data_IF_903484142740
#
_entry.id   IF_903484142740
#
_cell.length_a   1.000
_cell.length_b   1.000
_cell.length_c   1.000
_cell.angle_alpha   90.00
_cell.angle_beta   90.00
_cell.angle_gamma   90.00
#
_symmetry.space_group_name_H-M   'P 1'
#
loop_
_entity.id
_entity.type
_entity.pdbx_description
1 polymer ?
#
# COMPACT_ATOMS: atom_id res chain seq x y z
N UNK A 1 -30.14 32.72 2.16
CA UNK A 1 -30.76 32.94 1.51
C UNK A 1 -31.10 32.35 0.13
N UNK A 2 -32.23 30.92 -0.53
CA UNK A 2 -31.92 30.54 -1.75
C UNK A 2 -32.10 31.95 -2.76
N UNK A 3 -31.30 31.92 -4.04
CA UNK A 3 -31.11 32.92 -4.95
C UNK A 3 -32.60 32.77 -5.64
N UNK A 4 -33.54 31.68 -5.70
CA UNK A 4 -34.53 31.39 -6.30
C UNK A 4 -35.54 32.54 -5.71
N UNK A 5 -35.25 32.51 -4.15
CA UNK A 5 -36.47 33.25 -3.16
C UNK A 5 -35.84 34.60 -3.05
N UNK A 6 -34.97 34.98 -3.94
CA UNK A 6 -34.73 36.37 -3.87
C UNK A 6 -35.07 36.83 -5.29
N UNK A 7 -35.33 36.31 -6.23
CA UNK A 7 -35.82 36.47 -7.27
C UNK A 7 -37.54 36.48 -7.16
N UNK A 8 -37.85 35.40 -6.74
CA UNK A 8 -39.35 35.28 -6.24
C UNK A 8 -39.26 36.41 -5.15
N UNK A 9 -39.12 36.90 -4.68
CA UNK A 9 -39.00 38.42 -3.80
C UNK A 9 -39.81 39.50 -4.95
N UNK A 10 -38.48 39.80 -5.52
CA UNK A 10 -38.04 40.84 -6.37
C UNK A 10 -39.32 41.08 -7.27
N UNK A 11 -39.60 39.19 -7.71
CA UNK A 11 -41.09 39.27 -8.90
C UNK A 11 -42.32 39.98 -8.03
N UNK A 12 -42.08 39.42 -7.01
CA UNK A 12 -43.40 40.16 -6.18
C UNK A 12 -43.53 41.53 -6.30
N UNK A 13 -42.62 41.89 -6.23
CA UNK A 13 -42.79 43.48 -5.84
C UNK A 13 -43.00 44.13 -6.89
N UNK A 14 -43.51 43.58 -8.48
CA UNK A 14 -44.03 44.09 -9.71
C UNK A 14 -45.26 44.09 -9.94
N UNK A 15 -46.11 45.30 -9.66
CA UNK A 15 -47.62 45.68 -10.06
C UNK A 15 -48.18 44.71 -10.80
N UNK A 16 -47.59 44.74 -12.10
CA UNK A 16 -47.95 43.90 -13.28
C UNK A 16 -47.98 42.08 -13.16
N UNK A 17 -47.07 41.51 -12.08
CA UNK A 17 -46.72 40.34 -11.72
C UNK A 17 -47.69 39.57 -10.50
N UNK A 18 -49.17 39.59 -11.19
CA UNK A 18 -50.28 39.14 -10.55
C UNK A 18 -50.20 37.48 -10.19
N UNK A 19 -49.73 36.90 -9.38
CA UNK A 19 -48.94 35.64 -9.24
C UNK A 19 -49.35 34.96 -7.73
N UNK A 20 -50.01 34.95 -7.52
CA UNK A 20 -50.31 34.27 -6.19
C UNK A 20 -49.48 33.68 -5.45
N UNK A 21 -48.55 33.93 -4.19
CA UNK A 21 -47.74 32.97 -3.78
C UNK A 21 -46.95 32.45 -4.70
N UNK A 22 -45.69 32.95 -5.40
CA UNK A 22 -44.87 32.81 -6.53
C UNK A 22 -43.54 33.02 -5.39
N UNK A 23 -43.20 31.64 -5.25
CA UNK A 23 -41.92 31.62 -4.29
C UNK A 23 -40.76 30.47 -5.25
N UNK A 24 -39.78 30.50 -4.19
CA UNK A 24 -38.28 30.36 -4.97
C UNK A 24 -38.60 29.20 -5.76
N UNK A 25 -39.20 27.86 -5.61
CA UNK A 25 -39.49 26.90 -6.09
C UNK A 25 -39.92 26.94 -7.44
N UNK A 26 -41.14 27.87 -7.44
CA UNK A 26 -41.68 28.15 -8.80
C UNK A 26 -40.97 28.60 -9.59
N UNK A 27 -40.19 29.97 -9.01
CA UNK A 27 -39.35 30.47 -10.10
C UNK A 27 -38.54 29.40 -10.46
N UNK A 28 -37.58 28.64 -9.71
CA UNK A 28 -36.46 27.62 -10.79
C UNK A 28 -37.46 26.72 -11.42
N UNK A 29 -38.98 26.08 -11.51
CA UNK A 29 -39.59 25.43 -12.15
C UNK A 29 -39.75 26.22 -13.38
N UNK A 30 -40.36 27.31 -13.47
CA UNK A 30 -40.68 28.68 -14.24
C UNK A 30 -39.32 28.41 -15.18
N UNK A 31 -38.26 28.59 -14.66
CA UNK A 31 -37.01 28.84 -15.86
C UNK A 31 -36.35 27.78 -16.24
N UNK A 32 -36.50 26.65 -15.57
CA UNK A 32 -36.36 25.44 -16.04
C UNK A 32 -36.74 24.74 -17.36
N UNK A 33 -38.17 25.20 -17.30
CA UNK A 33 -39.75 25.36 -18.20
C UNK A 33 -39.07 26.10 -19.40
N UNK A 34 -38.51 27.13 -18.94
CA UNK A 34 -38.29 28.69 -20.48
C UNK A 34 -36.99 27.89 -20.38
N UNK A 35 -35.96 27.19 -20.43
CA UNK A 35 -34.43 27.24 -20.92
C UNK A 35 -35.23 25.98 -22.31
N UNK A 36 -35.75 24.66 -21.72
CA UNK A 36 -36.26 23.56 -22.09
C UNK A 36 -36.97 24.08 -23.27
N UNK A 37 -38.04 24.98 -22.96
CA UNK A 37 -39.01 25.20 -24.30
C UNK A 37 -38.62 26.18 -25.39
N UNK A 38 -37.19 27.08 -24.99
CA UNK A 38 -36.60 27.36 -26.00
C UNK A 38 -35.31 26.31 -26.59
N UNK A 39 -34.60 25.80 -26.21
CA UNK A 39 -33.81 24.55 -26.86
C UNK A 39 -34.94 23.65 -27.41
N UNK A 40 -35.83 23.24 -27.12
CA UNK A 40 -36.93 23.04 -28.36
C UNK A 40 -37.41 23.80 -29.29
N UNK A 41 -37.04 24.96 -29.06
CA UNK A 41 -37.66 26.13 -30.01
C UNK A 41 -36.53 26.06 -31.29
N UNK A 42 -35.36 26.59 -30.62
CA UNK A 42 -34.09 26.47 -31.74
C UNK A 42 -33.72 25.14 -32.62
N UNK A 43 -34.20 23.86 -31.23
CA UNK A 43 -33.68 22.67 -32.73
C UNK A 43 -35.48 22.40 -33.65
N UNK A 44 -36.42 23.06 -32.78
CA UNK A 44 -37.49 22.69 -34.27
C UNK A 44 -36.99 23.59 -35.50
N UNK A 45 -36.38 24.97 -35.45
CA UNK A 45 -35.83 25.93 -36.17
C UNK A 45 -35.09 25.44 -37.12
N UNK A 46 -33.94 24.78 -36.16
CA UNK A 46 -33.27 24.33 -37.63
C UNK A 46 -33.20 23.23 -38.31
N UNK A 47 -34.72 22.59 -37.85
CA UNK A 47 -34.97 21.50 -38.97
C UNK A 47 -35.47 21.99 -39.96
N UNK A 48 -36.06 22.97 -39.44
CA UNK A 48 -36.62 23.71 -40.87
C UNK A 48 -36.31 24.71 -41.66
N UNK A 49 -35.10 24.82 -41.63
CA UNK A 49 -34.16 25.77 -42.24
C UNK A 49 -34.48 26.60 -43.60
N UNK A 50 -34.93 27.59 -43.43
CA UNK A 50 -35.38 28.04 -44.62
C UNK A 50 -36.18 29.36 -44.61
N UNK A 51 -36.69 29.30 -43.44
CA UNK A 51 -37.81 30.65 -43.26
C UNK A 51 -37.20 31.63 -42.19
N UNK A 52 -37.15 33.32 -42.53
CA UNK A 52 -36.85 34.34 -41.86
C UNK A 52 -37.61 34.10 -40.61
N UNK A 53 -36.71 34.27 -39.80
CA UNK A 53 -36.59 34.08 -38.40
C UNK A 53 -36.56 35.61 -37.72
N UNK A 54 -37.68 35.99 -36.80
CA UNK A 54 -37.38 36.91 -36.25
C UNK A 54 -36.68 36.58 -34.56
N UNK A 55 -35.41 37.03 -35.16
CA UNK A 55 -34.55 36.75 -33.66
C UNK A 55 -34.68 38.19 -32.20
N UNK A 56 -35.57 37.91 -31.47
CA UNK A 56 -35.65 39.08 -30.40
C UNK A 56 -34.54 39.14 -29.22
N UNK A 57 -33.91 40.12 -28.91
CA UNK A 57 -33.42 40.22 -27.67
C UNK A 57 -33.50 39.30 -26.44
N UNK A 58 -34.87 39.03 -26.41
CA UNK A 58 -35.21 37.79 -25.64
C UNK A 58 -34.49 36.63 -25.61
N UNK A 59 -34.37 35.96 -27.22
CA UNK A 59 -33.83 34.76 -27.72
C UNK A 59 -32.53 34.66 -27.30
N UNK A 60 -31.51 36.16 -27.42
CA UNK A 60 -30.38 36.35 -27.23
C UNK A 60 -30.00 35.76 -25.89
N UNK A 61 -30.62 36.51 -25.00
CA UNK A 61 -30.21 36.00 -23.35
C UNK A 61 -31.17 34.94 -22.91
N UNK A 62 -31.81 33.68 -24.19
CA UNK A 62 -32.05 32.55 -23.15
C UNK A 62 -30.89 31.99 -23.87
N UNK A 63 -30.67 31.98 -25.34
CA UNK A 63 -29.37 31.05 -25.83
C UNK A 63 -28.49 31.57 -24.72
N UNK A 64 -27.63 33.03 -24.38
CA UNK A 64 -26.68 33.05 -23.40
C UNK A 64 -27.18 32.36 -22.05
N UNK A 65 -27.92 32.45 -21.61
CA UNK A 65 -28.30 31.58 -20.42
C UNK A 65 -28.31 29.83 -20.25
N UNK A 66 -28.61 29.48 -21.42
CA UNK A 66 -27.95 27.92 -22.44
C UNK A 66 -27.04 27.58 -21.95
N UNK A 67 -26.30 28.62 -22.54
CA UNK A 67 -24.85 27.94 -22.47
C UNK A 67 -24.10 28.01 -21.33
N UNK A 68 -24.46 29.25 -20.39
CA UNK A 68 -23.74 29.64 -18.61
C UNK A 68 -24.67 28.21 -18.09
N UNK A 69 -25.84 27.94 -18.48
CA UNK A 69 -26.43 26.68 -17.51
C UNK A 69 -25.74 25.46 -17.73
N UNK A 70 -25.55 25.27 -19.34
CA UNK A 70 -24.37 23.91 -19.84
C UNK A 70 -22.62 24.38 -19.46
N UNK A 71 -22.42 25.07 -19.62
CA UNK A 71 -20.75 25.50 -18.97
C UNK A 71 -20.88 24.71 -17.32
N UNK A 72 -21.69 25.47 -16.54
CA UNK A 72 -22.20 25.14 -15.39
C UNK A 72 -21.47 23.24 -15.10
N UNK A 73 -23.07 22.95 -15.10
CA UNK A 73 -22.48 21.47 -15.49
C UNK A 73 -21.74 20.84 -16.44
N UNK A 74 -21.05 21.26 -17.08
CA UNK A 74 -19.81 20.38 -17.86
C UNK A 74 -18.74 20.66 -16.80
N UNK A 75 -18.82 21.90 -15.70
CA UNK A 75 -17.65 22.31 -15.20
C UNK A 75 -17.81 21.49 -13.66
N UNK A 76 -19.04 21.16 -13.52
CA UNK A 76 -19.61 20.24 -12.19
C UNK A 76 -19.10 18.73 -12.39
N UNK A 77 -19.15 18.42 -13.79
CA UNK A 77 -18.93 16.95 -14.37
C UNK A 77 -16.94 16.92 -14.56
N UNK A 78 -16.54 17.94 -14.44
CA UNK A 78 -15.07 17.99 -14.67
C UNK A 78 -14.50 17.76 -12.95
N UNK A 79 -15.00 18.30 -12.30
CA UNK A 79 -14.42 18.64 -10.93
C UNK A 79 -14.84 17.26 -10.61
N UNK A 80 -15.92 16.68 -10.20
CA UNK A 80 -16.36 15.35 -10.38
C UNK A 80 -15.48 14.36 -10.63
N UNK A 81 -15.08 14.31 -12.23
CA UNK A 81 -14.47 13.45 -12.78
C UNK A 81 -12.64 13.59 -12.36
N UNK A 82 -12.36 14.86 -11.84
CA UNK A 82 -10.97 15.42 -11.31
C UNK A 82 -10.67 14.59 -9.98
N UNK A 83 -12.04 14.72 -9.12
CA UNK A 83 -12.22 13.91 -7.67
C UNK A 83 -11.90 12.80 -7.65
N UNK A 84 -12.14 11.72 -8.63
CA UNK A 84 -12.29 10.20 -9.05
C UNK A 84 -10.92 10.40 -9.22
N UNK A 85 -10.57 10.90 -10.08
CA UNK A 85 -8.92 10.33 -10.45
C UNK A 85 -8.01 10.70 -9.54
N UNK A 86 -8.57 11.66 -8.83
CA UNK A 86 -7.15 12.20 -7.59
C UNK A 86 -7.69 10.72 -6.63
N UNK A 87 -8.64 10.37 -6.27
CA UNK A 87 -9.19 9.53 -5.22
C UNK A 87 -8.46 7.93 -5.92
N UNK A 88 -8.41 7.74 -7.11
CA UNK A 88 -7.61 6.27 -7.26
C UNK A 88 -6.52 6.57 -7.48
N UNK A 89 -5.83 7.40 -7.65
CA UNK A 89 -4.11 7.88 -7.64
C UNK A 89 -3.83 7.75 -5.82
N UNK A 90 -4.74 8.29 -5.21
CA UNK A 90 -4.00 7.98 -4.10
C UNK A 90 -4.25 6.74 -3.50
N UNK A 91 -4.87 5.84 -3.87
CA UNK A 91 -5.95 4.84 -3.54
C UNK A 91 -4.25 3.81 -3.85
N UNK A 92 -3.97 3.79 -5.47
CA UNK A 92 -2.86 3.28 -6.08
C UNK A 92 -1.34 3.71 -5.27
N UNK A 93 -0.65 5.12 -4.97
CA UNK A 93 0.16 5.32 -4.19
C UNK A 93 0.29 4.33 -2.84
N UNK A 94 -0.85 4.59 -2.25
CA UNK A 94 -0.99 3.77 -1.01
C UNK A 94 -0.82 1.99 -1.23
N UNK A 95 -1.19 1.32 -2.29
CA UNK A 95 -0.77 0.26 -2.21
C UNK A 95 0.34 -0.09 -2.47
N UNK A 96 0.93 0.90 -3.06
CA UNK A 96 2.52 0.31 -4.17
C UNK A 96 3.20 0.84 -2.77
N UNK A 97 3.33 1.65 -1.62
CA UNK A 97 3.84 1.83 -0.53
C UNK A 97 3.56 0.91 0.46
N UNK A 98 2.44 0.63 0.81
CA UNK A 98 2.35 -1.02 1.56
C UNK A 98 3.03 -1.95 0.78
N UNK A 99 3.05 -2.35 -0.31
CA UNK A 99 3.68 -3.39 -0.81
C UNK A 99 5.26 -3.01 -0.85
N UNK A 100 6.10 -1.76 -0.71
CA UNK A 100 7.38 -1.88 -0.32
C UNK A 100 7.75 -1.79 0.68
N UNK A 101 6.82 -1.62 1.93
CA UNK A 101 6.90 -1.88 3.18
C UNK A 101 6.95 -3.39 3.49
N UNK A 102 6.16 -4.21 3.12
CA UNK A 102 5.79 -5.82 3.09
C UNK A 102 7.43 -6.28 2.79
N UNK A 103 7.60 -5.62 1.47
CA UNK A 103 8.93 -6.38 1.08
C UNK A 103 10.43 -6.29 2.02
N UNK A 104 10.29 -4.89 2.24
CA UNK A 104 11.15 -4.56 3.38
C UNK A 104 11.06 -5.57 4.79
N UNK A 105 9.84 -5.71 4.99
CA UNK A 105 10.09 -6.41 6.31
C UNK A 105 10.43 -7.74 6.13
N UNK A 106 10.09 -8.68 4.70
CA UNK A 106 10.09 -9.82 4.62
C UNK A 106 11.60 -10.17 4.55
N UNK A 107 12.30 -9.07 3.79
CA UNK A 107 13.89 -8.91 3.74
C UNK A 107 14.98 -8.75 5.04
N UNK A 108 14.32 -8.37 5.76
CA UNK A 108 14.75 -7.85 7.14
C UNK A 108 14.29 -9.06 7.85
N UNK A 109 13.75 -9.67 7.54
CA UNK A 109 12.84 -11.01 8.61
C UNK A 109 14.51 -12.20 8.15
N UNK A 110 14.29 -12.07 6.50
CA UNK A 110 15.23 -12.97 5.84
C UNK A 110 16.32 -13.24 6.22
N UNK A 111 16.99 -11.68 6.27
CA UNK A 111 18.71 -11.22 7.28
C UNK A 111 19.08 -11.96 8.42
N UNK A 112 17.44 -11.44 9.69
CA UNK A 112 17.68 -11.76 10.68
C UNK A 112 17.89 -13.71 10.88
N UNK A 113 17.14 -14.00 10.30
CA UNK A 113 17.35 -15.54 10.00
C UNK A 113 18.76 -15.95 9.39
N UNK A 114 19.02 -15.60 8.63
CA UNK A 114 20.26 -16.27 7.99
C UNK A 114 21.12 -15.56 9.28
N UNK A 115 21.17 -14.74 9.93
CA UNK A 115 22.12 -14.59 11.03
C UNK A 115 22.18 -15.22 12.14
N UNK A 116 21.25 -15.60 12.57
CA UNK A 116 20.79 -16.46 13.77
C UNK A 116 21.12 -17.79 13.27
N UNK A 117 21.13 -18.46 11.81
CA UNK A 117 21.47 -19.28 11.62
C UNK A 117 23.14 -19.33 11.86
N UNK A 118 23.56 -18.69 11.16
CA UNK A 118 25.22 -18.54 10.80
C UNK A 118 25.95 -18.15 12.72
N UNK A 119 25.14 -17.53 13.39
CA UNK A 119 25.67 -17.69 14.82
C UNK A 119 25.63 -19.02 15.07
N UNK A 120 24.76 -19.68 15.32
CA UNK A 120 24.09 -21.09 16.03
C UNK A 120 25.00 -21.91 14.99
N UNK A 121 25.80 -22.01 13.92
CA UNK A 121 26.78 -22.90 13.05
C UNK A 121 27.95 -22.35 13.83
N UNK A 122 28.21 -21.10 13.96
CA UNK A 122 29.61 -21.42 14.17
C UNK A 122 29.60 -21.20 16.06
N UNK A 123 28.48 -21.24 16.77
CA UNK A 123 28.71 -22.36 18.21
C UNK A 123 28.36 -23.34 18.14
N UNK A 124 28.13 -23.79 17.10
CA UNK A 124 27.82 -25.72 16.94
C UNK A 124 29.46 -26.01 16.60
N UNK A 125 29.72 -25.63 15.85
CA UNK A 125 31.99 -26.00 15.43
C UNK A 125 32.87 -25.08 16.96
N UNK A 126 32.51 -24.86 17.25
CA UNK A 126 32.91 -24.56 18.56
C UNK A 126 33.18 -25.26 19.46
N UNK A 127 32.12 -25.76 19.74
CA UNK A 127 31.72 -26.76 21.02
C UNK A 127 32.20 -27.82 20.35
N UNK A 128 32.33 -28.27 18.87
CA UNK A 128 32.48 -29.85 18.00
C UNK A 128 34.39 -29.72 18.39
N UNK A 129 34.55 -28.26 18.44
CA UNK A 129 36.63 -27.96 18.37
C UNK A 129 36.67 -28.45 19.74
N UNK A 130 35.99 -27.87 20.84
CA UNK A 130 36.36 -28.59 22.26
C UNK A 130 36.23 -29.85 22.68
N UNK A 131 35.20 -30.22 22.08
CA UNK A 131 34.66 -31.87 22.57
C UNK A 131 35.64 -32.29 21.41
N UNK A 132 36.74 -32.57 20.68
CA UNK A 132 37.39 -33.17 19.83
C UNK A 132 38.68 -33.21 20.79
N UNK A 133 39.34 -31.29 21.22
CA UNK A 133 40.46 -31.86 21.77
C UNK A 133 40.37 -32.06 23.63
N UNK A 134 39.41 -32.16 23.70
CA UNK A 134 39.25 -33.17 25.17
C UNK A 134 39.18 -34.34 24.84
N UNK A 135 38.59 -35.04 23.96
CA UNK A 135 39.06 -36.46 23.74
C UNK A 135 40.43 -36.47 23.12
N UNK A 136 40.86 -35.98 22.59
CA UNK A 136 42.31 -36.28 21.65
C UNK A 136 43.40 -36.00 23.35
N UNK A 137 43.36 -35.35 24.05
CA UNK A 137 44.01 -35.53 25.51
C UNK A 137 43.87 -36.01 25.96
N UNK A 138 42.68 -36.69 26.28
CA UNK A 138 42.19 -38.34 26.90
C UNK A 138 42.86 -39.58 26.01
N UNK A 139 42.42 -39.44 24.67
CA UNK A 139 43.78 -40.96 24.00
C UNK A 139 44.95 -40.74 24.34
N UNK A 140 45.61 -39.66 24.22
CA UNK A 140 46.97 -39.29 24.70
C UNK A 140 47.78 -39.50 26.01
N UNK A 141 46.77 -39.18 26.42
CA UNK A 141 46.77 -39.79 27.67
C UNK A 141 46.82 -41.06 28.14
N UNK A 142 45.32 -41.81 27.83
CA UNK A 142 45.49 -43.08 28.11
C UNK A 142 46.76 -43.97 27.02
N UNK A 143 47.47 -43.64 25.66
CA UNK A 143 47.78 -43.85 25.09
C UNK A 143 49.76 -44.04 26.33
N UNK A 144 49.87 -42.81 26.94
CA UNK A 144 51.05 -42.51 27.76
C UNK A 144 51.08 -43.33 28.98
N UNK A 145 49.88 -43.77 29.35
CA UNK A 145 49.97 -44.89 30.46
C UNK A 145 50.01 -46.36 29.83
N UNK A 146 49.34 -46.74 28.96
CA UNK A 146 49.28 -48.13 28.35
C UNK A 146 51.13 -48.49 28.04
N UNK A 147 51.88 -47.32 27.45
CA UNK A 147 53.49 -47.38 27.17
C UNK A 147 53.78 -47.96 28.30
N UNK A 148 53.50 -46.95 29.79
CA UNK A 148 54.48 -46.57 30.94
C UNK A 148 53.87 -48.43 31.59
N UNK A 149 52.70 -48.42 31.45
CA UNK A 149 52.46 -50.02 32.06
C UNK A 149 53.27 -51.14 31.18
N UNK A 150 53.23 -51.17 29.77
CA UNK A 150 53.99 -52.02 28.91
C UNK A 150 55.94 -51.96 29.50
N UNK A 151 55.94 -50.95 30.09
CA UNK A 151 57.60 -50.77 30.29
C UNK A 151 57.68 -51.54 31.73
N UNK A 152 56.81 -51.00 32.55
CA UNK A 152 56.97 -51.86 33.97
C UNK A 152 56.72 -52.98 33.95
N UNK A 153 56.08 -53.87 33.19
CA UNK A 153 55.58 -55.38 32.70
C UNK A 153 56.92 -55.84 31.76
N UNK A 154 57.89 -55.64 31.22
CA UNK A 154 58.84 -55.86 30.77
C UNK A 154 59.74 -55.57 31.83
N UNK A 155 60.27 -54.80 32.60
CA UNK A 155 60.94 -54.07 33.46
C UNK A 155 61.06 -55.62 34.96
N UNK A 156 59.76 -56.22 35.51
CA UNK A 156 59.15 -56.91 36.26
C UNK A 156 59.61 -58.24 36.28
N UNK A 157 59.53 -58.36 34.54
CA UNK A 157 59.39 -59.96 34.29
C UNK A 157 61.12 -60.01 34.10
N UNK A 158 61.83 -59.20 33.58
CA UNK A 158 63.34 -59.03 33.73
C UNK A 158 63.80 -59.11 35.13
N UNK A 159 63.07 -58.93 35.72
CA UNK A 159 63.77 -59.11 37.26
C UNK A 159 63.88 -59.92 37.95
N UNK A 160 62.10 -61.08 37.82
CA UNK A 160 62.00 -62.15 37.76
C UNK A 160 62.85 -62.74 37.62
N UNK A 161 63.52 -63.03 36.16
CA UNK A 161 64.48 -64.04 35.45
C UNK A 161 65.77 -63.38 35.97
N UNK A 162 66.25 -62.36 36.32
CA UNK A 162 67.77 -62.07 36.86
C UNK A 162 67.69 -62.97 38.05
N UNK A 163 66.64 -62.68 38.97
CA UNK A 163 66.27 -63.46 40.70
C UNK A 163 66.45 -64.95 40.39
N UNK A 164 65.65 -65.61 39.28
CA UNK A 164 65.40 -67.14 39.18
C UNK A 164 66.83 -67.55 38.98
N UNK A 165 67.60 -66.69 37.73
CA UNK A 165 68.88 -66.86 37.37
C UNK A 165 69.89 -66.67 38.78
N UNK A 166 70.01 -66.22 39.33
CA UNK A 166 70.50 -65.70 40.58
C UNK A 166 70.19 -66.99 41.77
N UNK A 167 69.49 -67.14 41.52
CA UNK A 167 68.87 -68.32 42.75
C UNK A 167 69.58 -69.48 42.08
N UNK A 168 69.23 -69.71 41.25
CA UNK A 168 70.64 -71.19 40.33
C UNK A 168 71.98 -71.15 39.87
N UNK A 169 72.38 -70.09 40.67
CA UNK A 169 73.93 -70.17 40.75
C UNK A 169 74.56 -70.52 42.12
N UNK A 170 73.82 -70.03 43.18
CA UNK A 170 74.60 -70.26 44.77
C UNK A 170 73.92 -72.31 44.90
#
# INVERSE_FOLDING_TARGET
MDVWDSIARNLNTLAKFDRHQFDGKKAQAQFNILLRDHGERNNASQRTSGVDEEVTEKTIHLDDLSALVEEAKQEDMRRAASEVEAAARVEESGAIMMKVLTLMNDANKNELELRKFMFKKELEERQKEREAQTREREAHGREREAQLQQILALQTTMTALITTLVIDFD
#
